data_IF_675374645749
#
_entry.id   IF_675374645749
#
_cell.length_a   1.000
_cell.length_b   1.000
_cell.length_c   1.000
_cell.angle_alpha   90.00
_cell.angle_beta   90.00
_cell.angle_gamma   90.00
#
_symmetry.space_group_name_H-M   'P 1'
#
loop_
_entity.id
_entity.type
_entity.pdbx_description
1 polymer ?
#
# COMPACT_ATOMS: atom_id res chain seq x y z
N UNK A 1 -21.53 4.96 -10.93
CA UNK A 1 -20.09 6.07 -11.34
C UNK A 1 -19.92 5.82 -12.88
N UNK A 2 -19.38 6.74 -13.64
CA UNK A 2 -18.68 6.77 -15.25
C UNK A 2 -17.75 5.96 -15.49
N UNK A 3 -17.42 4.91 -16.07
CA UNK A 3 -16.96 4.17 -16.44
C UNK A 3 -15.80 4.43 -17.37
N UNK A 4 -14.27 4.17 -16.67
CA UNK A 4 -13.36 5.16 -17.43
C UNK A 4 -13.15 3.99 -18.64
N UNK A 5 -12.84 5.02 -19.50
CA UNK A 5 -11.70 4.75 -20.82
C UNK A 5 -10.68 3.77 -20.32
N UNK A 6 -9.97 2.64 -21.42
CA UNK A 6 -9.20 1.92 -21.10
C UNK A 6 -7.58 2.64 -20.40
N UNK A 7 -7.56 3.85 -21.47
CA UNK A 7 -6.62 4.41 -21.11
C UNK A 7 -6.38 4.98 -19.68
N UNK A 8 -7.16 5.93 -19.41
CA UNK A 8 -7.85 6.12 -18.08
C UNK A 8 -7.24 5.06 -17.18
N UNK A 9 -8.14 3.91 -17.45
CA UNK A 9 -7.79 2.78 -16.53
C UNK A 9 -6.34 2.44 -16.08
N UNK A 10 -5.47 2.19 -17.11
CA UNK A 10 -4.18 2.21 -17.23
C UNK A 10 -3.67 2.95 -16.61
N UNK A 11 -3.84 4.46 -16.76
CA UNK A 11 -3.11 5.47 -16.07
C UNK A 11 -3.13 5.43 -14.63
N UNK A 12 -4.65 4.91 -13.90
CA UNK A 12 -5.43 4.78 -12.39
C UNK A 12 -4.51 3.35 -12.11
N UNK A 13 -4.40 1.76 -12.56
CA UNK A 13 -4.22 1.02 -12.22
C UNK A 13 -2.61 1.01 -11.76
N UNK A 14 -1.60 2.39 -12.98
CA UNK A 14 -0.09 2.23 -12.67
C UNK A 14 0.24 3.25 -10.86
N UNK A 15 -0.77 4.41 -10.99
CA UNK A 15 -0.58 4.66 -10.07
C UNK A 15 -0.68 4.02 -8.64
N UNK A 16 -1.83 3.25 -8.70
CA UNK A 16 -2.60 2.51 -7.77
C UNK A 16 -1.16 1.59 -7.20
N UNK A 17 -0.38 0.67 -7.91
CA UNK A 17 0.50 0.14 -7.84
C UNK A 17 1.78 0.73 -7.58
N UNK A 18 2.12 1.78 -7.89
CA UNK A 18 3.10 2.80 -7.29
C UNK A 18 3.12 2.80 -6.00
N UNK A 19 1.55 3.57 -5.19
CA UNK A 19 1.57 3.30 -4.01
C UNK A 19 1.53 2.22 -3.30
N UNK A 20 0.98 1.32 -3.54
CA UNK A 20 1.19 0.11 -2.65
C UNK A 20 2.69 -0.10 -2.45
N UNK A 21 3.35 0.03 -3.73
CA UNK A 21 4.94 -0.01 -3.55
C UNK A 21 5.47 0.23 -2.78
N UNK A 22 5.06 1.93 -2.47
CA UNK A 22 6.02 2.40 -1.56
C UNK A 22 5.10 2.19 -0.13
N UNK A 23 4.31 1.76 -0.03
CA UNK A 23 3.43 1.38 0.94
C UNK A 23 3.92 -0.14 1.46
N UNK A 24 4.44 -0.92 0.70
CA UNK A 24 5.24 -1.94 0.47
C UNK A 24 6.30 -2.14 1.34
N UNK A 25 7.16 -0.58 1.23
CA UNK A 25 8.71 -0.75 1.33
C UNK A 25 8.19 0.31 3.07
N UNK A 26 7.50 0.70 2.99
CA UNK A 26 7.27 1.12 4.56
C UNK A 26 6.86 0.16 5.22
N UNK A 27 6.03 -0.72 5.19
CA UNK A 27 5.91 -1.59 6.02
C UNK A 27 6.94 -2.63 6.31
N UNK A 28 7.87 -2.97 5.57
CA UNK A 28 9.42 -4.13 5.11
C UNK A 28 9.74 -3.18 6.41
N UNK A 29 10.00 -1.76 5.89
CA UNK A 29 11.02 -0.73 6.86
C UNK A 29 10.51 -1.25 8.46
N UNK A 30 9.77 -0.40 8.86
CA UNK A 30 8.88 -0.47 10.16
C UNK A 30 8.78 -1.85 11.00
N UNK A 31 8.21 -2.77 10.24
CA UNK A 31 8.33 -4.34 10.80
C UNK A 31 9.22 -4.85 10.80
N UNK A 32 10.27 -4.73 10.36
CA UNK A 32 11.44 -5.68 9.33
C UNK A 32 10.62 -7.09 9.32
N UNK A 33 9.20 -7.10 9.06
CA UNK A 33 8.52 -8.34 8.33
C UNK A 33 9.16 -8.34 6.82
N UNK A 34 8.98 -9.35 6.00
CA UNK A 34 9.30 -9.37 4.66
C UNK A 34 7.12 -9.80 4.42
N UNK A 35 6.87 -9.30 3.05
CA UNK A 35 5.50 -9.25 2.60
C UNK A 35 5.29 -10.87 2.32
N UNK A 36 6.15 -11.63 1.88
CA UNK A 36 6.02 -13.35 2.36
C UNK A 36 5.81 -13.98 2.90
N UNK A 37 5.78 -13.76 4.11
CA UNK A 37 5.95 -13.89 5.72
C UNK A 37 4.78 -13.58 6.39
N UNK A 38 3.88 -12.37 5.75
CA UNK A 38 3.05 -11.12 6.29
C UNK A 38 1.54 -12.04 5.63
N UNK A 39 0.50 -12.40 6.42
CA UNK A 39 -0.63 -12.47 5.82
C UNK A 39 -0.97 -10.96 5.00
N UNK A 40 -1.73 -10.94 3.95
CA UNK A 40 -2.54 -9.74 3.56
C UNK A 40 -3.06 -9.18 4.52
N UNK A 41 -4.20 -9.92 5.61
CA UNK A 41 -4.81 -8.98 6.44
C UNK A 41 -4.29 -8.33 7.41
N UNK A 42 -2.76 -9.00 7.63
CA UNK A 42 -2.19 -8.20 9.06
C UNK A 42 -1.07 -6.77 8.16
N UNK A 43 -1.31 -7.13 7.13
CA UNK A 43 -0.50 -5.85 5.89
C UNK A 43 -1.87 -4.52 5.75
N UNK A 44 -3.05 -5.33 5.92
CA UNK A 44 -3.81 -4.19 5.55
C UNK A 44 -4.21 -3.38 6.92
N UNK A 45 -4.01 -3.92 8.11
CA UNK A 45 -4.75 -3.41 9.56
C UNK A 45 -3.70 -2.65 9.86
N UNK A 46 -2.22 -3.15 9.71
CA UNK A 46 -0.52 -2.41 9.82
C UNK A 46 -1.27 -0.73 8.96
N UNK A 47 -1.49 -0.88 7.26
CA UNK A 47 -2.05 0.28 6.51
C UNK A 47 -3.12 1.15 7.09
N UNK A 48 -3.69 0.52 7.42
CA UNK A 48 -4.97 1.25 8.30
C UNK A 48 -4.44 2.29 9.51
N UNK A 49 -3.65 1.18 10.09
CA UNK A 49 -3.59 2.07 11.59
C UNK A 49 -2.37 3.09 11.65
N UNK A 50 -1.38 3.28 10.20
CA UNK A 50 -1.08 4.06 9.81
C UNK A 50 -1.51 5.23 9.01
N UNK A 51 -2.68 5.78 8.80
CA UNK A 51 -3.73 6.58 8.30
C UNK A 51 -4.26 7.64 9.42
N UNK A 52 -4.11 6.79 11.13
CA UNK A 52 -4.78 7.33 12.04
C UNK A 52 -3.59 7.85 13.09
N UNK A 53 -2.19 6.91 13.16
CA UNK A 53 -1.22 7.11 13.80
C UNK A 53 0.29 6.93 12.84
N UNK A 54 0.81 7.75 12.31
CA UNK A 54 2.10 7.35 11.58
C UNK A 54 3.25 7.24 12.55
N UNK A 55 3.77 6.21 12.26
CA UNK A 55 4.99 5.78 12.83
C UNK A 55 6.18 6.34 12.24
N UNK A 56 6.75 7.52 12.61
CA UNK A 56 7.77 8.04 12.41
C UNK A 56 8.69 7.87 12.53
N UNK A 57 9.25 6.49 12.53
CA UNK A 57 10.81 6.15 12.93
C UNK A 57 11.97 6.71 12.04
N UNK A 58 12.33 7.80 12.52
CA UNK A 58 13.68 8.32 11.61
C UNK A 58 14.77 7.88 11.76
#
# INVERSE_FOLDING_TARGET
MPKLSKEEHIVRHIELHQKLDELAADFIRQTENFLSETSVMEFIQWSSKQTTDPDEKE
#
